data_IF_837682671773
#
_entry.id   IF_837682671773
#
_cell.length_a   1.000
_cell.length_b   1.000
_cell.length_c   1.000
_cell.angle_alpha   90.00
_cell.angle_beta   90.00
_cell.angle_gamma   90.00
#
_symmetry.space_group_name_H-M   'P 1'
#
loop_
_entity.id
_entity.type
_entity.pdbx_description
1 polymer ?
#
# COMPACT_ATOMS: atom_id res chain seq x y z
N UNK A 1 10.48 -20.48 -2.79
CA UNK A 1 9.02 -20.04 -1.84
C UNK A 1 8.47 -19.62 -2.46
N UNK A 2 7.86 -19.06 -3.75
CA UNK A 2 7.01 -18.03 -4.09
C UNK A 2 5.86 -17.66 -3.07
N UNK A 3 5.86 -16.61 -2.68
CA UNK A 3 4.93 -15.77 -1.48
C UNK A 3 3.54 -16.49 -2.01
N UNK A 4 2.58 -16.63 -1.16
CA UNK A 4 1.42 -16.92 -1.18
C UNK A 4 0.79 -15.50 -1.54
N UNK A 5 0.20 -15.06 -2.73
CA UNK A 5 -0.41 -14.33 -3.00
C UNK A 5 -1.86 -14.03 -1.79
N UNK A 6 -2.72 -14.87 -1.34
CA UNK A 6 -3.42 -14.83 -0.54
C UNK A 6 -2.53 -13.89 0.63
N UNK A 7 -1.56 -14.42 1.19
CA UNK A 7 -0.90 -13.60 2.17
C UNK A 7 -0.68 -12.30 2.34
N UNK A 8 -0.09 -12.25 0.70
CA UNK A 8 0.15 -10.82 0.69
C UNK A 8 -0.91 -9.75 0.47
N UNK A 9 -2.21 -9.72 0.10
CA UNK A 9 -2.84 -9.04 -0.20
C UNK A 9 -3.75 -9.11 0.63
N UNK A 10 -3.94 -10.19 1.78
CA UNK A 10 -4.53 -10.35 3.30
C UNK A 10 -3.88 -9.06 4.30
N UNK A 11 -2.52 -9.19 4.27
CA UNK A 11 -1.79 -8.36 4.58
C UNK A 11 -1.58 -6.67 4.54
N UNK A 12 -1.79 -6.56 3.36
CA UNK A 12 -1.87 -5.08 2.32
C UNK A 12 -3.02 -5.00 2.80
N UNK A 13 -4.49 -5.44 2.45
CA UNK A 13 -5.87 -5.17 2.96
C UNK A 13 -6.33 -4.87 4.05
N UNK A 14 -5.03 -5.72 5.23
CA UNK A 14 -4.89 -5.13 6.79
C UNK A 14 -4.38 -3.62 6.96
N UNK A 15 -2.79 -4.06 6.50
CA UNK A 15 -2.72 -2.54 6.52
C UNK A 15 -3.16 -1.30 6.53
N UNK A 16 -4.09 -1.32 4.97
CA UNK A 16 -4.60 -0.62 4.65
C UNK A 16 -5.85 -0.04 5.42
N UNK A 17 -6.85 -0.89 5.67
CA UNK A 17 -7.68 -0.81 6.74
C UNK A 17 -7.14 -0.12 8.62
N UNK A 18 -5.78 -0.31 8.83
CA UNK A 18 -5.17 0.04 9.76
C UNK A 18 -4.32 1.40 9.33
N UNK A 19 -3.92 1.57 8.64
CA UNK A 19 -2.94 3.03 8.44
C UNK A 19 -3.51 4.18 7.76
N UNK A 20 -4.52 3.77 6.56
CA UNK A 20 -5.14 4.11 5.30
C UNK A 20 -3.50 4.28 4.69
N UNK A 21 -3.44 5.95 4.23
CA UNK A 21 -2.67 6.74 3.38
C UNK A 21 -0.96 6.15 3.62
N UNK A 22 -0.78 5.83 5.54
CA UNK A 22 0.58 5.56 5.50
C UNK A 22 1.15 4.30 5.65
N UNK A 23 -0.07 3.58 5.35
CA UNK A 23 0.76 1.86 5.08
C UNK A 23 1.53 1.66 4.47
N UNK A 24 1.58 2.74 2.91
CA UNK A 24 3.19 2.15 2.26
C UNK A 24 4.18 2.43 3.17
N UNK A 25 4.35 3.61 3.61
CA UNK A 25 5.66 4.25 4.72
C UNK A 25 5.73 3.10 5.77
N UNK A 26 4.58 2.76 6.37
CA UNK A 26 4.53 1.43 7.57
C UNK A 26 5.55 0.52 7.14
N UNK A 27 5.14 -0.02 5.96
CA UNK A 27 5.41 -1.36 5.70
C UNK A 27 6.44 -1.60 5.09
N UNK A 28 6.88 -0.29 4.17
CA UNK A 28 8.50 0.45 3.89
C UNK A 28 9.37 -0.11 4.88
N UNK A 29 8.88 0.50 6.04
CA UNK A 29 10.01 0.41 7.77
C UNK A 29 10.02 -0.78 8.06
N UNK A 30 9.33 -1.93 7.66
CA UNK A 30 9.08 -2.92 8.10
C UNK A 30 10.12 -3.89 7.51
N UNK A 31 10.22 -3.61 6.04
CA UNK A 31 10.65 -4.14 4.87
C UNK A 31 12.23 -3.75 5.02
N UNK A 32 12.50 -2.66 5.44
CA UNK A 32 14.06 -2.31 6.20
C UNK A 32 14.31 -3.12 6.91
N UNK A 33 13.70 -3.03 8.62
CA UNK A 33 13.75 -3.77 9.16
C UNK A 33 14.59 -5.12 9.21
N UNK A 34 13.49 -6.05 8.07
CA UNK A 34 14.23 -7.23 7.96
C UNK A 34 15.24 -7.30 6.83
N UNK A 35 16.05 -6.38 6.33
CA UNK A 35 17.22 -6.16 5.49
C UNK A 35 18.17 -5.76 6.64
N UNK A 36 18.06 -5.29 7.82
CA UNK A 36 19.17 -4.84 9.09
C UNK A 36 19.15 -6.51 9.60
N UNK A 37 18.38 -6.88 9.90
CA UNK A 37 18.57 -8.12 10.50
C UNK A 37 18.71 -9.28 9.30
N UNK A 38 18.97 -9.31 8.51
CA UNK A 38 19.16 -10.21 7.09
C UNK A 38 18.19 -11.19 6.39
N UNK A 39 17.18 -10.97 7.31
CA UNK A 39 15.89 -11.53 6.95
C UNK A 39 15.19 -11.01 5.56
N UNK A 40 16.04 -12.17 3.97
CA UNK A 40 15.71 -11.63 2.89
C UNK A 40 14.48 -12.07 2.49
N UNK A 41 13.54 -12.97 2.95
CA UNK A 41 12.52 -13.69 2.89
C UNK A 41 11.41 -12.76 3.50
N UNK A 42 11.45 -12.39 4.61
CA UNK A 42 10.62 -10.91 4.85
C UNK A 42 11.03 -9.85 4.93
N UNK A 43 11.80 -9.52 4.36
CA UNK A 43 12.06 -8.53 2.89
C UNK A 43 11.17 -7.80 1.96
N UNK A 44 11.63 -9.44 1.02
CA UNK A 44 10.47 -9.75 -0.12
C UNK A 44 9.13 -10.12 -0.10
N UNK A 45 9.01 -10.39 1.11
CA UNK A 45 7.49 -10.06 1.59
C UNK A 45 6.81 -8.92 1.70
N UNK A 46 7.53 -7.98 2.90
CA UNK A 46 7.14 -6.67 2.55
C UNK A 46 7.13 -5.74 1.49
N UNK A 47 8.20 -6.44 0.54
CA UNK A 47 8.12 -5.72 -0.69
C UNK A 47 7.02 -5.91 -1.33
N UNK A 48 6.27 -7.30 -1.60
CA UNK A 48 5.32 -7.35 -2.77
C UNK A 48 3.85 -6.76 -1.75
N UNK A 49 3.80 -6.91 -0.61
CA UNK A 49 2.82 -6.33 0.58
C UNK A 49 2.87 -4.79 -0.28
N UNK A 50 3.89 -3.86 0.05
CA UNK A 50 3.92 -2.37 0.17
C UNK A 50 3.45 -2.25 -1.51
N UNK A 51 4.22 -2.94 -2.68
CA UNK A 51 2.93 -2.53 -4.03
C UNK A 51 2.10 -2.97 -4.03
N UNK A 52 1.47 -4.08 -3.09
CA UNK A 52 -0.22 -4.02 -3.23
C UNK A 52 -0.52 -3.22 -2.42
N UNK A 53 -0.67 -2.35 -1.74
CA UNK A 53 -0.97 -1.02 -1.13
C UNK A 53 -0.54 0.03 -2.10
N UNK A 54 0.51 0.36 -2.67
CA UNK A 54 0.72 1.04 -4.03
C UNK A 54 -0.65 1.22 -5.22
N UNK A 55 -0.62 0.06 -5.68
CA UNK A 55 -1.54 -0.51 -6.35
C UNK A 55 -3.51 -0.15 -5.89
N UNK A 56 -3.41 -0.38 -4.71
CA UNK A 56 -5.30 -0.20 -4.22
C UNK A 56 -4.88 1.52 -3.72
N UNK A 57 -3.87 2.16 -3.40
CA UNK A 57 -4.15 3.55 -3.24
C UNK A 57 -4.26 4.35 -4.64
N UNK A 58 -3.20 3.50 -5.99
CA UNK A 58 -3.60 4.72 -7.03
C UNK A 58 -5.06 4.29 -7.62
N UNK A 59 -5.81 2.45 -7.32
CA UNK A 59 -7.05 2.82 -7.84
C UNK A 59 -8.11 3.41 -6.89
N UNK A 60 -7.62 3.64 -5.43
CA UNK A 60 -8.54 4.51 -4.68
C UNK A 60 -8.21 6.18 -5.50
N UNK A 61 -7.26 6.23 -5.99
CA UNK A 61 -7.23 7.61 -6.59
C UNK A 61 -7.46 8.04 -8.01
N UNK A 62 -7.30 6.90 -8.81
CA UNK A 62 -7.85 6.27 -10.20
C UNK A 62 -9.33 6.33 -10.19
N UNK A 63 -10.44 5.59 -9.33
CA UNK A 63 -11.35 5.88 -9.17
C UNK A 63 -11.89 6.49 -7.98
N UNK A 64 -11.40 7.36 -7.43
CA UNK A 64 -12.10 8.44 -7.14
C UNK A 64 -13.16 9.03 -7.56
N UNK A 65 -14.00 9.37 -7.53
CA UNK A 65 -15.13 9.95 -8.91
C UNK A 65 -15.12 11.43 -8.56
N UNK A 66 -14.34 12.07 -9.29
CA UNK A 66 -14.64 13.71 -9.14
C UNK A 66 -14.67 14.37 -7.80
N UNK A 67 -13.44 14.52 -7.90
CA UNK A 67 -13.78 16.21 -7.14
C UNK A 67 -14.68 17.06 -8.60
N UNK A 68 -15.80 17.39 -8.06
CA UNK A 68 -16.55 18.47 -8.30
C UNK A 68 -15.95 19.34 -8.16
N UNK A 69 -15.08 19.81 -8.78
CA UNK A 69 -14.76 21.28 -8.76
C UNK A 69 -16.31 22.37 -9.37
N UNK A 70 -17.38 22.34 -8.47
CA UNK A 70 -18.17 23.19 -8.91
C UNK A 70 -17.59 25.31 -8.46
N UNK A 71 -16.57 25.43 -9.48
CA UNK A 71 -15.91 27.05 -10.06
C UNK A 71 -17.25 27.05 -10.96
N UNK A 72 -18.32 27.16 -10.58
CA UNK A 72 -19.46 28.08 -11.16
C UNK A 72 -19.21 29.81 -10.65
N UNK A 73 -18.74 30.43 -10.73
CA UNK A 73 -19.00 31.78 -10.54
C UNK A 73 -18.04 32.43 -11.60
N UNK A 74 -18.33 33.06 -12.64
CA UNK A 74 -17.98 34.27 -13.22
C UNK A 74 -19.06 34.74 -12.46
N UNK A 75 -18.79 36.55 -12.31
CA UNK A 75 -19.06 37.56 -13.09
C UNK A 75 -17.85 38.24 -13.16
#
# INVERSE_FOLDING_TARGET
MEPNLEDVWEQALAAERRYGDQAVEKITVRMIECLKLRDYLGAGFWSAVANRLGDLHAIRTNFCPIFFSNDHSAP
#
